data_IF_665682980040
#
_entry.id   IF_665682980040
#
_cell.length_a   1.000
_cell.length_b   1.000
_cell.length_c   1.000
_cell.angle_alpha   90.00
_cell.angle_beta   90.00
_cell.angle_gamma   90.00
#
_symmetry.space_group_name_H-M   'P 1'
#
loop_
_entity.id
_entity.type
_entity.pdbx_description
1 polymer ?
#
# COMPACT_ATOMS: atom_id res chain seq x y z
N UNK A 1 -12.29 -8.91 -9.30
CA UNK A 1 -11.85 -9.40 -8.44
C UNK A 1 -11.30 -8.20 -7.22
N UNK A 2 -10.68 -8.13 -6.59
CA UNK A 2 -10.34 -7.17 -5.24
C UNK A 2 -9.48 -7.55 -3.80
N UNK A 3 -8.41 -6.48 -3.85
CA UNK A 3 -7.44 -6.87 -3.03
C UNK A 3 -7.91 -5.68 -1.53
N UNK A 4 -8.09 -5.92 -0.71
CA UNK A 4 -8.17 -4.85 0.59
C UNK A 4 -6.84 -4.37 1.16
N UNK A 5 -6.32 -3.41 0.57
CA UNK A 5 -5.76 -2.46 1.91
C UNK A 5 -6.21 -1.45 3.10
N UNK A 6 -6.24 -2.48 4.47
CA UNK A 6 -6.47 -1.69 5.36
C UNK A 6 -5.62 -0.56 5.96
N UNK A 7 -5.62 0.51 5.75
CA UNK A 7 -4.66 0.93 6.77
C UNK A 7 -4.47 1.90 8.06
N UNK A 8 -3.65 2.09 8.71
CA UNK A 8 -3.38 2.51 9.90
C UNK A 8 -2.20 4.16 9.96
N UNK A 9 -3.23 5.38 9.68
CA UNK A 9 -1.82 6.03 9.92
C UNK A 9 -1.75 6.70 11.14
N UNK A 10 -0.56 6.95 11.47
CA UNK A 10 0.40 7.34 12.34
C UNK A 10 1.45 9.02 11.88
N UNK A 11 1.70 10.07 12.62
CA UNK A 11 2.29 11.00 12.77
C UNK A 11 3.55 11.20 11.46
N UNK A 12 4.46 9.73 11.60
CA UNK A 12 5.78 9.42 11.37
C UNK A 12 5.78 8.67 9.72
N UNK A 13 4.08 8.51 9.58
CA UNK A 13 4.09 7.56 8.23
C UNK A 13 2.93 6.47 8.52
N UNK A 14 2.45 5.62 7.60
CA UNK A 14 1.47 4.72 7.65
C UNK A 14 1.58 3.65 7.21
N UNK A 15 1.08 2.38 7.96
CA UNK A 15 1.20 0.74 7.92
C UNK A 15 -0.27 0.50 7.54
N UNK A 16 -0.12 -0.68 6.82
CA UNK A 16 -1.24 -1.28 6.59
C UNK A 16 -1.30 -2.61 5.91
N UNK A 17 -2.99 -3.24 6.24
CA UNK A 17 -2.98 -4.93 6.08
C UNK A 17 -3.25 -4.35 4.79
N UNK A 18 -2.86 -5.95 3.88
CA UNK A 18 -3.16 -5.97 2.45
C UNK A 18 -3.81 -7.76 2.74
N UNK A 19 -5.09 -7.78 2.49
CA UNK A 19 -5.57 -9.07 2.44
C UNK A 19 -6.47 -9.44 0.93
N UNK A 20 -6.86 -10.52 0.57
CA UNK A 20 -7.77 -10.73 -0.31
C UNK A 20 -8.95 -11.75 0.42
N UNK A 21 -9.88 -11.47 -0.14
CA UNK A 21 -11.17 -11.93 0.13
C UNK A 21 -10.65 -12.40 2.02
N UNK A 22 -10.58 -11.71 2.91
CA UNK A 22 -10.16 -11.78 4.37
C UNK A 22 -8.69 -12.53 4.59
N UNK A 23 -8.22 -13.17 3.84
CA UNK A 23 -7.35 -13.85 3.89
C UNK A 23 -5.60 -13.05 4.04
N UNK A 24 -5.03 -12.52 5.06
CA UNK A 24 -3.54 -12.12 4.62
C UNK A 24 -2.98 -12.31 3.87
N UNK A 25 -2.12 -11.24 3.22
CA UNK A 25 -1.12 -11.48 1.91
C UNK A 25 0.08 -11.04 2.59
N UNK A 26 0.10 -9.62 3.35
CA UNK A 26 1.68 -8.56 3.52
C UNK A 26 0.72 -7.87 3.99
N UNK A 27 1.98 -7.42 4.82
CA UNK A 27 1.69 -5.87 5.44
C UNK A 27 2.47 -4.81 4.15
N UNK A 28 2.34 -3.97 4.46
CA UNK A 28 2.65 -2.79 3.79
C UNK A 28 2.75 -1.46 4.79
N UNK A 29 3.65 -0.57 3.63
CA UNK A 29 4.34 0.82 4.70
C UNK A 29 4.47 1.76 3.83
N UNK A 30 3.94 3.20 3.98
CA UNK A 30 3.74 4.15 2.88
C UNK A 30 4.17 5.55 4.25
N UNK A 31 4.19 6.24 2.41
CA UNK A 31 4.59 7.89 3.59
C UNK A 31 3.33 8.50 4.35
N UNK A 32 3.52 9.29 5.32
CA UNK A 32 1.90 9.85 6.34
C UNK A 32 0.93 10.48 5.38
N UNK A 33 0.32 10.69 5.45
CA UNK A 33 -0.98 11.67 4.61
C UNK A 33 -0.29 13.00 4.76
N UNK A 34 -0.84 13.26 3.94
CA UNK A 34 -0.34 15.05 3.80
C UNK A 34 -1.30 15.61 2.69
N UNK A 35 -2.15 15.00 3.05
CA UNK A 35 -3.46 15.88 1.87
C UNK A 35 -3.01 15.60 0.41
N UNK A 36 -3.03 14.46 0.02
CA UNK A 36 -2.68 14.12 -1.11
C UNK A 36 -1.29 14.58 -1.89
N UNK A 37 -0.58 15.74 -1.38
CA UNK A 37 0.72 16.25 -1.45
C UNK A 37 1.83 15.06 -2.42
N UNK A 38 2.31 15.72 -3.92
CA UNK A 38 3.59 15.12 -4.40
C UNK A 38 4.58 14.61 -3.32
N UNK A 39 5.25 13.30 -4.30
CA UNK A 39 6.73 13.08 -3.17
C UNK A 39 6.13 12.68 -1.64
N UNK A 40 5.54 13.35 -0.70
CA UNK A 40 5.58 13.17 0.27
C UNK A 40 4.49 13.06 1.58
N UNK A 41 3.34 12.71 0.52
CA UNK A 41 2.20 11.87 1.06
C UNK A 41 1.68 10.63 0.14
N UNK A 42 1.21 9.73 1.56
CA UNK A 42 0.77 8.50 0.84
C UNK A 42 -0.64 8.64 -0.27
N UNK A 43 -1.49 8.21 -1.24
CA UNK A 43 -2.24 8.30 -1.97
C UNK A 43 -3.41 8.50 -1.28
N UNK A 44 -4.69 9.03 -1.70
CA UNK A 44 -6.07 8.59 -0.90
C UNK A 44 -6.43 7.57 -1.12
N UNK A 45 -7.21 7.92 0.14
CA UNK A 45 -8.10 5.92 -0.25
C UNK A 45 -9.23 6.16 -1.27
N UNK A 46 -9.73 4.88 -1.53
CA UNK A 46 -10.52 4.91 -3.26
C UNK A 46 -10.14 3.31 -3.46
N UNK A 47 -10.85 2.99 -4.89
CA UNK A 47 -10.80 1.74 -5.45
C UNK A 47 -9.71 2.33 -6.74
N UNK A 48 -8.77 1.87 -6.68
CA UNK A 48 -8.14 1.80 -7.86
C UNK A 48 -7.59 0.62 -8.75
N UNK A 49 -7.83 0.97 -10.11
CA UNK A 49 -7.02 -0.61 -11.43
C UNK A 49 -5.76 -0.77 -10.76
N UNK A 50 -5.45 -1.84 -10.56
CA UNK A 50 -3.71 -2.54 -11.10
C UNK A 50 -3.53 -2.91 -12.51
N UNK A 51 -2.15 -2.37 -12.51
CA UNK A 51 -1.78 -3.29 -13.80
C UNK A 51 -0.34 -3.52 -13.48
N UNK A 52 0.26 -4.88 -13.87
CA UNK A 52 1.23 -5.10 -13.88
C UNK A 52 2.41 -4.38 -14.84
N UNK A 53 3.42 -4.12 -14.76
CA UNK A 53 4.53 -3.24 -15.52
C UNK A 53 5.86 -4.07 -14.49
N UNK A 54 6.57 -3.85 -15.71
CA UNK A 54 7.75 -4.21 -15.96
C UNK A 54 9.25 -3.00 -16.24
N UNK A 55 10.05 -2.65 -15.35
CA UNK A 55 11.32 -1.95 -15.42
C UNK A 55 12.33 -2.04 -14.85
N UNK A 56 13.48 -1.74 -15.06
CA UNK A 56 15.03 -2.43 -14.95
C UNK A 56 15.31 -2.05 -13.61
N UNK A 57 14.71 -1.15 -12.75
CA UNK A 57 15.21 -0.50 -11.54
C UNK A 57 14.24 -1.77 -10.70
N UNK A 58 13.27 -1.79 -10.92
CA UNK A 58 12.19 -2.51 -9.90
C UNK A 58 11.77 -3.94 -10.05
N UNK A 59 12.22 -4.39 -11.54
CA UNK A 59 12.07 -5.71 -12.76
C UNK A 59 9.99 -5.80 -12.37
N UNK A 60 9.77 -6.70 -12.09
CA UNK A 60 8.19 -6.93 -12.22
C UNK A 60 7.43 -6.46 -11.13
N UNK A 61 6.79 -5.37 -10.90
CA UNK A 61 5.85 -4.34 -10.13
C UNK A 61 4.53 -4.32 -10.51
N UNK A 62 3.59 -3.68 -9.53
CA UNK A 62 2.20 -2.76 -9.76
C UNK A 62 2.02 -1.65 -9.91
N UNK A 63 1.34 -0.96 -11.02
CA UNK A 63 1.47 0.19 -11.21
C UNK A 63 -0.06 0.69 -10.79
N UNK A 64 -0.62 1.89 -9.74
CA UNK A 64 -2.57 2.19 -9.31
C UNK A 64 -2.09 2.97 -9.97
N UNK A 65 -3.45 2.59 -10.74
CA UNK A 65 -3.58 3.49 -12.20
C UNK A 65 -4.94 4.54 -11.24
N UNK A 66 -4.69 6.08 -12.59
CA UNK A 66 -5.98 6.77 -12.02
C UNK A 66 -6.23 7.44 -10.73
N UNK A 67 -5.10 7.31 -10.07
CA UNK A 67 -4.65 8.53 -8.97
C UNK A 67 -4.70 9.63 -8.71
N UNK A 68 -5.70 10.59 -8.61
CA UNK A 68 -5.53 11.77 -8.82
C UNK A 68 -4.71 12.62 -8.56
N UNK A 69 -4.38 13.58 -9.99
CA UNK A 69 -3.17 14.46 -9.47
C UNK A 69 -2.10 14.39 -9.35
N UNK A 70 -1.60 12.15 -9.75
CA UNK A 70 -0.29 11.85 -9.28
C UNK A 70 -0.28 11.13 -10.75
N UNK A 71 0.88 10.26 -10.67
CA UNK A 71 1.38 9.30 -12.08
C UNK A 71 2.66 8.54 -11.00
N UNK A 72 2.58 7.04 -11.76
CA UNK A 72 3.59 6.62 -11.49
C UNK A 72 3.64 6.17 -9.77
N UNK A 73 2.51 5.71 -9.28
CA UNK A 73 2.17 5.16 -8.23
C UNK A 73 2.27 3.26 -8.35
N UNK A 74 3.22 3.03 -7.82
CA UNK A 74 3.50 1.80 -7.90
C UNK A 74 3.83 1.18 -6.71
N UNK A 75 3.29 -0.02 -6.33
CA UNK A 75 3.78 -1.40 -5.51
C UNK A 75 5.01 -2.13 -5.73
N UNK A 76 6.46 -1.21 -4.86
CA UNK A 76 7.69 -2.10 -5.08
C UNK A 76 8.38 -2.21 -3.81
N UNK A 77 9.30 -2.90 -4.12
CA UNK A 77 9.85 -3.03 -2.07
C UNK A 77 10.56 -2.01 -2.15
N UNK A 78 10.19 -1.73 -0.21
CA UNK A 78 11.16 -0.86 0.31
C UNK A 78 11.01 -1.47 1.48
N UNK A 79 11.79 -0.66 1.94
CA UNK A 79 11.94 -1.17 3.99
C UNK A 79 12.04 0.03 4.28
N UNK A 80 11.93 1.04 4.18
CA UNK A 80 11.54 2.49 4.98
C UNK A 80 11.18 3.20 3.68
N UNK A 81 9.74 3.69 4.38
CA UNK A 81 8.97 4.48 3.36
C UNK A 81 9.18 6.08 3.29
N UNK A 82 10.15 6.60 4.04
CA UNK A 82 10.96 8.28 4.04
C UNK A 82 11.84 8.26 3.42
N UNK A 83 12.59 7.50 3.53
CA UNK A 83 13.95 7.08 2.79
C UNK A 83 13.47 6.43 1.28
N UNK A 84 12.76 5.50 0.99
CA UNK A 84 12.71 5.19 0.06
C UNK A 84 11.36 5.28 -1.39
N UNK A 85 10.05 5.74 -0.79
CA UNK A 85 9.07 5.84 -1.03
C UNK A 85 9.07 7.50 -1.46
N UNK A 86 8.16 7.77 -2.65
CA UNK A 86 7.70 9.40 -3.10
C UNK A 86 5.93 9.17 -3.32
N UNK A 87 5.38 8.19 -2.55
CA UNK A 87 3.74 8.46 -2.04
C UNK A 87 3.47 7.08 -2.96
N UNK A 88 4.57 5.86 -3.68
CA UNK A 88 4.25 4.77 -3.43
C UNK A 88 3.98 3.69 -2.27
N UNK A 89 3.36 2.63 -2.65
CA UNK A 89 3.21 1.40 -1.50
C UNK A 89 4.78 0.26 -1.48
N UNK A 90 4.96 0.13 -0.32
CA UNK A 90 6.31 -1.01 -0.06
C UNK A 90 5.21 -2.04 0.89
N UNK A 91 5.17 -3.35 -0.46
CA UNK A 91 4.34 -4.14 0.82
C UNK A 91 5.92 -5.16 1.60
N UNK A 92 5.76 -5.41 2.83
CA UNK A 92 6.72 -5.94 3.54
C UNK A 92 6.10 -7.29 4.82
N UNK A 93 6.63 -8.36 4.57
CA UNK A 93 6.18 -9.23 5.46
C UNK A 93 6.33 -9.29 6.72
N UNK A 94 7.11 -7.96 7.90
CA UNK A 94 6.97 -7.81 8.94
C UNK A 94 6.42 -6.25 9.04
N UNK A 95 6.40 -6.00 10.11
CA UNK A 95 6.56 -4.13 10.26
C UNK A 95 7.57 -4.64 11.85
N UNK A 96 8.33 -3.65 11.32
CA UNK A 96 9.71 -3.29 12.49
C UNK A 96 9.51 -1.60 13.36
N UNK A 97 8.63 -0.99 12.54
CA UNK A 97 8.21 0.16 13.01
C UNK A 97 6.93 0.67 12.42
N UNK A 98 6.46 2.32 12.52
CA UNK A 98 5.69 3.19 11.97
C UNK A 98 6.74 3.62 10.60
N UNK A 99 6.06 3.52 8.98
CA UNK A 99 6.82 3.49 8.02
C UNK A 99 7.61 2.57 7.60
N UNK A 100 8.12 1.32 8.76
CA UNK A 100 9.31 0.40 8.04
C UNK A 100 8.86 -0.68 8.21
N UNK A 101 9.92 -1.71 7.89
CA UNK A 101 9.41 -3.35 8.01
C UNK A 101 10.56 -3.65 6.90
N UNK A 102 10.45 -5.14 6.82
CA UNK A 102 11.74 -5.94 6.51
C UNK A 102 11.12 -7.04 5.46
N UNK A 103 11.99 -7.73 4.29
CA UNK A 103 11.09 -8.79 3.52
C UNK A 103 10.73 -8.13 2.62
N UNK A 104 10.41 -7.10 2.26
CA UNK A 104 9.67 -6.62 1.39
C UNK A 104 9.86 -7.21 -0.26
N UNK A 105 10.98 -7.54 -0.68
CA UNK A 105 11.42 -8.26 -1.89
C UNK A 105 10.16 -10.03 -2.03
N UNK A 106 10.37 -10.15 -0.98
CA UNK A 106 9.25 -11.72 -0.48
C UNK A 106 7.83 -11.37 -0.41
N UNK A 107 7.47 -10.09 0.02
CA UNK A 107 5.99 -9.96 0.10
C UNK A 107 5.92 -9.42 -1.40
N UNK A 108 6.40 -8.72 -2.13
CA UNK A 108 6.45 -8.27 -3.32
C UNK A 108 5.74 -9.83 -4.21
N UNK A 109 7.37 -10.23 -4.14
CA UNK A 109 7.38 -11.65 -5.13
C UNK A 109 5.82 -12.95 -4.88
N UNK A 110 5.19 -12.65 -3.03
CA UNK A 110 4.17 -13.46 -2.79
C UNK A 110 2.59 -12.35 -3.48
N UNK A 111 2.87 -11.09 -3.92
CA UNK A 111 1.62 -10.55 -4.32
C UNK A 111 1.42 -10.48 -5.64
N UNK A 112 2.69 -10.28 -6.42
CA UNK A 112 3.12 -10.70 -8.40
C UNK A 112 2.25 -12.07 -8.26
N UNK A 113 2.57 -13.55 -7.26
CA UNK A 113 2.48 -14.66 -7.65
C UNK A 113 0.62 -14.53 -7.59
N UNK A 114 0.21 -14.18 -6.57
CA UNK A 114 -1.17 -13.83 -6.57
C UNK A 114 -1.64 -12.93 -7.49
N UNK A 115 -1.37 -12.12 -7.98
CA UNK A 115 -1.63 -11.08 -9.35
C UNK A 115 -2.08 -12.09 -10.14
N UNK A 116 -0.95 -12.62 -10.67
CA UNK A 116 -0.87 -13.39 -11.79
C UNK A 116 -1.65 -14.69 -12.02
N UNK A 117 -2.14 -15.38 -11.13
CA UNK A 117 -2.83 -16.17 -10.70
C UNK A 117 -4.28 -15.56 -11.34
N UNK A 118 -5.01 -14.37 -10.51
CA UNK A 118 -5.86 -14.03 -10.74
C UNK A 118 -6.02 -13.06 -11.91
N UNK A 119 -5.75 -13.06 -12.92
CA UNK A 119 -5.79 -12.00 -13.61
C UNK A 119 -5.24 -13.16 -15.25
N UNK A 120 -5.13 -14.77 -15.29
CA UNK A 120 -5.42 -15.70 -16.08
C UNK A 120 -6.94 -15.95 -15.61
N UNK A 121 -7.60 -15.61 -15.33
CA UNK A 121 -8.89 -15.51 -15.61
C UNK A 121 -9.81 -14.20 -15.93
N UNK A 122 -9.21 -13.68 -16.34
CA UNK A 122 -9.40 -12.37 -17.53
C UNK A 122 -10.05 -11.11 -16.80
N UNK A 123 -9.70 -11.66 -15.54
CA UNK A 123 -10.53 -10.51 -14.83
C UNK A 123 -9.70 -8.71 -15.04
N UNK A 124 -10.27 -7.60 -14.17
CA UNK A 124 -9.58 -6.39 -13.66
C UNK A 124 -9.51 -6.83 -12.12
N UNK A 125 -8.27 -6.57 -11.58
CA UNK A 125 -8.14 -6.25 -10.73
C UNK A 125 -8.07 -5.01 -10.17
N UNK A 126 -8.52 -4.89 -8.98
CA UNK A 126 -9.02 -3.46 -8.40
C UNK A 126 -7.94 -3.92 -6.87
N UNK A 127 -7.17 -2.45 -6.42
CA UNK A 127 -7.22 -2.52 -5.08
C UNK A 127 -7.78 -1.20 -4.24
N UNK A 128 -8.47 -1.57 -3.47
CA UNK A 128 -9.36 -0.84 -2.41
C UNK A 128 -8.66 -0.52 -1.37
N UNK A 129 -8.82 0.72 -1.05
CA UNK A 129 -7.70 1.30 0.51
C UNK A 129 -8.62 2.04 1.48
N UNK A 130 -8.75 1.57 2.12
CA UNK A 130 -9.15 2.29 3.14
C UNK A 130 -8.79 1.93 4.32
N UNK A 131 -9.21 2.80 5.60
CA UNK A 131 -8.87 2.66 7.08
C UNK A 131 -10.11 2.51 8.32
N UNK A 132 -9.60 1.83 9.19
CA UNK A 132 -10.37 1.46 10.35
C UNK A 132 -10.31 2.88 11.06
N UNK A 133 -12.39 3.54 10.50
CA UNK A 133 -12.03 5.12 11.14
C UNK A 133 -12.01 4.93 12.62
N UNK A 134 -12.80 3.65 12.78
CA UNK A 134 -13.30 3.06 14.23
C UNK A 134 -11.45 3.68 15.11
N UNK A 135 -10.46 3.09 14.96
CA UNK A 135 -9.37 3.24 16.29
C UNK A 135 -8.46 4.34 16.06
N UNK A 136 -9.31 5.35 14.82
CA UNK A 136 -8.49 6.86 14.52
C UNK A 136 -9.26 7.98 15.84
N UNK A 137 -11.19 7.46 15.96
CA UNK A 137 -11.60 8.36 16.77
C UNK A 137 -11.33 7.85 18.24
N UNK A 138 -10.73 6.34 18.92
CA UNK A 138 -10.65 6.24 20.26
C UNK A 138 -9.55 6.75 20.29
N UNK A 139 -8.28 6.90 19.36
CA UNK A 139 -7.31 7.94 19.99
C UNK A 139 -7.81 9.29 20.06
N UNK A 140 -8.59 9.57 19.59
CA UNK A 140 -8.62 11.24 19.71
C UNK A 140 -9.40 11.59 21.23
N UNK A 141 -10.08 10.49 21.38
CA UNK A 141 -10.99 10.62 22.49
C UNK A 141 -10.66 10.21 23.82
N UNK A 142 -8.94 9.59 23.56
CA UNK A 142 -8.11 9.66 24.66
C UNK A 142 -7.10 10.57 24.57
N UNK A 143 -6.80 11.63 23.74
CA UNK A 143 -5.96 12.46 23.84
C UNK A 143 -7.15 13.89 24.72
N UNK A 144 -8.25 14.01 25.15
CA UNK A 144 -8.78 14.63 25.54
C UNK A 144 -9.42 14.77 26.97
N UNK A 145 -9.05 13.56 28.00
CA UNK A 145 -8.74 13.29 28.54
C UNK A 145 -7.84 13.55 29.66
#
# INVERSE_FOLDING_TARGET
MELNLTRVYKCGGTNGTLTLNGHFICFTIELPWQENQRNISCIPEGKYQLRSRYSPNFNNHLEILDVYGRTLILIHPANNAIEELRGCIAPVMQLTGIGTGIYSRLALKKLLSIFHQLKENNDKLFLNINSNRYEYLRKIQQTHT
#
